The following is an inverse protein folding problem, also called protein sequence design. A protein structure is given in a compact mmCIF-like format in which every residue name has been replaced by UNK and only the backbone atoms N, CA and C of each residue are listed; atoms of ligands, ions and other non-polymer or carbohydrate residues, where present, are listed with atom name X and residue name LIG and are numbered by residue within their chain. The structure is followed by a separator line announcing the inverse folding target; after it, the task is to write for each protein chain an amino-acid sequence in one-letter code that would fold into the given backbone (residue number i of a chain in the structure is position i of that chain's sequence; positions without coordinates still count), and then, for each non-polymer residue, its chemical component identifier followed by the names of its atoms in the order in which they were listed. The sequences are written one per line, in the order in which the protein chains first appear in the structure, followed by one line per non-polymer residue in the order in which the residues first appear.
data_IF_360288597108
#
_entry.id   IF_360288597108
#
_cell.length_a   1.000
_cell.length_b   1.000
_cell.length_c   1.000
_cell.angle_alpha   90.00
_cell.angle_beta   90.00
_cell.angle_gamma   90.00
#
_symmetry.space_group_name_H-M   'P 1'
#
loop_
_entity.id
_entity.type
_entity.pdbx_description
1 polymer ?
#
# COMPACT_ATOMS: atom_id res chain seq x y z
N UNK A 1 21.70 18.65 25.09
CA UNK A 1 20.32 18.90 24.44
C UNK A 1 19.22 19.31 25.08
N UNK A 2 19.10 18.25 26.10
CA UNK A 2 17.77 18.94 27.38
C UNK A 2 17.66 20.45 27.48
N UNK A 3 18.64 21.09 28.23
CA UNK A 3 18.78 22.07 28.73
C UNK A 3 18.61 23.17 27.74
N UNK A 4 19.13 22.93 26.66
CA UNK A 4 19.13 23.95 25.40
C UNK A 4 17.41 24.26 25.39
N UNK A 5 16.95 23.09 25.34
CA UNK A 5 15.84 22.85 24.38
C UNK A 5 14.37 23.74 25.37
N UNK A 6 15.05 23.38 26.88
CA UNK A 6 13.89 24.07 28.05
C UNK A 6 14.65 25.65 27.51
N UNK A 7 15.69 26.14 28.14
CA UNK A 7 15.81 27.13 27.80
C UNK A 7 15.37 28.19 26.66
N UNK A 8 15.23 27.46 25.46
CA UNK A 8 15.45 28.27 24.19
C UNK A 8 14.07 28.13 23.37
N UNK A 9 13.07 26.94 24.35
CA UNK A 9 11.87 26.48 23.47
C UNK A 9 11.40 26.08 24.94
N UNK A 10 9.58 26.42 23.88
CA UNK A 10 8.70 25.52 24.68
C UNK A 10 8.47 24.09 24.58
N UNK A 11 9.19 23.64 23.37
CA UNK A 11 8.96 22.59 22.61
C UNK A 11 9.31 21.36 23.72
N UNK A 12 8.63 20.19 23.55
CA UNK A 12 9.05 18.79 24.39
C UNK A 12 10.34 18.57 23.44
N UNK A 13 11.64 17.52 24.71
CA UNK A 13 12.05 17.26 24.65
C UNK A 13 12.38 15.57 24.58
N UNK A 14 12.66 15.02 23.93
CA UNK A 14 12.74 13.20 23.89
C UNK A 14 14.32 13.09 23.08
N UNK A 15 14.47 12.01 24.40
CA UNK A 15 16.25 12.03 24.07
C UNK A 15 16.88 11.32 23.54
N UNK A 16 15.82 10.20 23.16
CA UNK A 16 16.13 9.29 21.76
C UNK A 16 15.28 8.71 21.02
N UNK A 17 14.95 8.02 19.71
CA UNK A 17 14.34 7.40 19.22
C UNK A 17 14.61 5.98 18.48
N UNK A 18 14.62 4.69 19.24
CA UNK A 18 13.26 4.59 19.85
C UNK A 18 14.21 4.83 21.35
N UNK A 19 13.05 5.56 22.54
CA UNK A 19 13.51 5.50 24.40
C UNK A 19 13.93 4.18 24.57
N UNK A 20 13.36 2.60 24.06
CA UNK A 20 13.59 1.40 24.26
C UNK A 20 14.41 1.07 23.03
N UNK A 21 15.27 0.68 22.77
CA UNK A 21 16.04 -0.38 21.61
C UNK A 21 15.25 -1.31 22.02
N UNK A 22 15.80 -2.27 20.80
CA UNK A 22 15.17 -3.71 19.84
C UNK A 22 15.80 -4.72 21.15
N UNK A 23 14.69 -5.74 21.41
CA UNK A 23 14.75 -6.92 22.41
C UNK A 23 14.24 -5.96 23.84
N UNK A 24 13.92 -4.99 24.11
CA UNK A 24 13.38 -4.41 25.22
C UNK A 24 11.79 -4.67 25.32
N UNK A 25 11.24 -5.34 25.88
CA UNK A 25 9.85 -5.58 25.96
C UNK A 25 8.86 -4.45 26.06
N UNK A 26 9.54 -3.53 26.73
CA UNK A 26 8.86 -2.11 27.41
C UNK A 26 8.48 -1.48 25.62
N UNK A 27 9.32 -1.14 24.91
CA UNK A 27 8.97 -0.64 23.58
C UNK A 27 7.22 -0.47 23.20
N UNK A 28 7.08 -1.55 23.46
CA UNK A 28 5.09 -2.08 23.21
C UNK A 28 4.31 -1.12 23.83
N UNK A 29 4.49 -0.75 25.09
CA UNK A 29 3.57 -0.61 25.74
C UNK A 29 4.28 0.93 26.63
N UNK A 30 5.40 1.38 26.38
CA UNK A 30 6.05 2.72 26.42
C UNK A 30 6.70 3.40 25.13
N UNK A 31 6.79 4.99 25.70
CA UNK A 31 7.22 5.48 24.48
C UNK A 31 7.06 5.11 23.11
N UNK A 32 8.10 5.77 21.94
CA UNK A 32 8.19 5.00 20.36
C UNK A 32 8.75 4.29 20.13
N UNK A 33 8.69 3.35 19.18
CA UNK A 33 8.95 1.98 18.81
C UNK A 33 9.63 1.86 17.41
N UNK A 34 10.84 1.17 16.91
CA UNK A 34 11.85 1.12 15.87
C UNK A 34 11.26 -0.35 15.61
N UNK A 35 10.04 -0.97 15.08
CA UNK A 35 9.92 -2.60 15.18
C UNK A 35 10.31 -2.88 13.64
N UNK A 36 11.72 -3.09 13.63
CA UNK A 36 12.46 -4.19 12.54
C UNK A 36 12.14 -5.39 12.47
N UNK A 37 11.67 -5.73 13.40
CA UNK A 37 11.53 -7.12 13.36
C UNK A 37 10.45 -7.33 11.76
N UNK A 38 10.08 -7.21 10.96
CA UNK A 38 9.74 -7.90 9.64
C UNK A 38 10.66 -7.53 8.84
N UNK A 39 11.42 -6.45 8.59
CA UNK A 39 12.64 -6.52 7.74
C UNK A 39 13.88 -7.38 8.31
N UNK A 40 14.46 -6.86 9.39
CA UNK A 40 15.99 -7.27 9.98
C UNK A 40 16.06 -9.13 9.91
N UNK A 41 14.04 -9.43 10.96
CA UNK A 41 14.47 -10.96 11.58
C UNK A 41 13.90 -11.49 10.83
N UNK A 42 13.34 -11.07 9.63
CA UNK A 42 12.38 -11.67 7.99
C UNK A 42 10.70 -12.22 9.40
N UNK A 43 10.18 -11.48 10.07
CA UNK A 43 9.27 -11.68 10.22
C UNK A 43 7.99 -11.47 9.37
N UNK A 44 6.62 -12.08 9.65
CA UNK A 44 5.53 -11.87 8.15
C UNK A 44 5.13 -10.51 8.77
N UNK A 45 4.38 -10.56 7.65
CA UNK A 45 3.61 -8.68 7.44
C UNK A 45 3.00 -8.62 8.72
N UNK A 46 1.97 -9.67 9.06
CA UNK A 46 1.08 -10.06 9.98
C UNK A 46 1.45 -9.64 11.06
N UNK A 47 2.80 -9.52 11.59
CA UNK A 47 3.34 -8.85 12.84
C UNK A 47 3.16 -7.59 12.67
N UNK A 48 2.94 -6.30 12.19
CA UNK A 48 2.39 -5.13 12.23
C UNK A 48 1.28 -5.27 12.82
N UNK A 49 -0.22 -6.07 12.53
CA UNK A 49 -1.20 -6.31 13.28
C UNK A 49 -0.84 -6.46 14.54
N UNK A 50 0.07 -7.88 14.91
CA UNK A 50 -0.04 -8.63 16.33
C UNK A 50 0.51 -7.33 17.04
N UNK A 51 1.35 -7.21 16.87
CA UNK A 51 2.30 -6.00 17.70
C UNK A 51 2.28 -4.54 17.66
N UNK A 52 1.36 -4.07 17.87
CA UNK A 52 1.18 -2.43 17.36
C UNK A 52 2.11 -1.86 18.59
N UNK A 53 2.79 -1.15 18.57
CA UNK A 53 3.30 -0.25 20.16
C UNK A 53 2.35 1.12 20.15
N UNK A 54 2.32 2.03 21.25
CA UNK A 54 2.00 3.44 21.45
C UNK A 54 2.08 4.22 20.75
N UNK A 55 3.43 4.04 19.98
CA UNK A 55 3.69 5.34 18.44
C UNK A 55 4.80 4.42 17.70
N UNK A 56 4.28 3.98 16.80
CA UNK A 56 5.42 3.81 15.56
C UNK A 56 6.53 4.84 14.64
N UNK A 57 7.36 5.16 15.70
CA UNK A 57 8.15 6.03 14.59
C UNK A 57 9.09 5.41 13.63
N UNK A 58 9.76 4.03 13.94
CA UNK A 58 10.23 3.26 12.21
C UNK A 58 9.35 2.04 12.19
N UNK A 59 9.50 1.64 10.88
CA UNK A 59 9.30 0.60 10.45
C UNK A 59 9.31 0.49 8.95
N UNK A 60 9.62 -0.68 8.16
CA UNK A 60 10.08 -0.19 6.71
C UNK A 60 10.18 -1.71 6.21
N UNK A 61 10.39 -1.80 4.72
CA UNK A 61 10.46 -2.70 4.29
C UNK A 61 11.18 -2.08 2.67
N UNK A 62 12.11 -2.85 2.11
CA UNK A 62 12.62 -2.65 0.70
C UNK A 62 12.18 -3.02 -0.50
N UNK A 63 11.78 -2.06 -1.50
CA UNK A 63 11.84 -2.48 -3.20
C UNK A 63 12.77 -1.77 -3.77
N UNK A 64 12.61 -2.71 -5.39
CA UNK A 64 13.38 -1.67 -6.37
C UNK A 64 12.64 -0.35 -6.51
N UNK A 65 13.39 0.60 -7.15
CA UNK A 65 13.05 1.78 -7.66
C UNK A 65 12.49 2.07 -9.24
N UNK A 66 12.02 2.57 -9.06
CA UNK A 66 11.58 3.29 -10.41
C UNK A 66 11.96 2.51 -12.20
N UNK A 67 11.44 2.19 -12.81
CA UNK A 67 12.17 1.65 -13.93
C UNK A 67 13.17 2.73 -14.63
N UNK A 68 12.81 4.02 -14.58
CA UNK A 68 13.91 5.52 -14.71
C UNK A 68 15.35 5.52 -13.63
N UNK A 69 15.05 4.79 -12.65
CA UNK A 69 15.98 5.00 -12.19
C UNK A 69 16.85 3.39 -12.27
N UNK A 70 16.28 2.40 -12.55
CA UNK A 70 16.98 1.43 -13.21
C UNK A 70 17.90 1.49 -13.95
N UNK A 71 17.37 2.00 -15.24
CA UNK A 71 17.90 2.77 -16.44
C UNK A 71 19.00 3.81 -16.07
N UNK A 72 18.45 4.46 -15.71
CA UNK A 72 19.78 5.34 -14.74
C UNK A 72 20.98 4.50 -14.27
N UNK A 73 20.95 3.72 -13.41
CA UNK A 73 22.19 2.78 -12.94
C UNK A 73 22.74 2.08 -13.95
N UNK A 74 21.90 1.30 -14.87
CA UNK A 74 22.57 0.56 -15.88
C UNK A 74 22.88 1.59 -17.08
N UNK A 75 24.00 1.23 -17.12
CA UNK A 75 24.51 2.51 -18.62
C UNK A 75 24.20 2.30 -19.86
N UNK A 76 23.83 0.57 -19.95
CA UNK A 76 23.22 0.05 -20.98
C UNK A 76 21.43 0.44 -21.34
N UNK A 77 21.05 1.20 -20.36
CA UNK A 77 19.55 2.17 -20.40
C UNK A 77 18.66 0.88 -20.33
N UNK A 78 18.83 -0.71 -19.40
CA UNK A 78 18.19 -1.37 -19.90
C UNK A 78 17.44 -1.61 -18.36
N UNK A 79 16.61 -2.40 -17.91
CA UNK A 79 15.97 -2.69 -16.48
C UNK A 79 16.79 -4.21 -16.34
N UNK A 80 18.14 -4.04 -15.99
CA UNK A 80 18.41 -5.75 -15.62
C UNK A 80 19.04 -5.13 -13.65
N UNK A 81 18.07 -6.22 -13.31
CA UNK A 81 18.59 -5.55 -11.66
C UNK A 81 19.44 -6.77 -11.29
N UNK A 82 20.64 -7.20 -12.39
CA UNK A 82 21.08 -8.47 -11.85
C UNK A 82 22.54 -8.11 -12.72
N UNK A 83 23.41 -6.62 -12.79
CA UNK A 83 24.16 -6.32 -13.69
C UNK A 83 25.10 -5.75 -12.83
N UNK A 84 26.10 -6.35 -12.79
CA UNK A 84 27.50 -5.52 -12.11
C UNK A 84 27.18 -4.01 -10.98
N UNK A 85 26.83 -3.23 -12.43
CA UNK A 85 26.48 -1.26 -12.42
C UNK A 85 25.28 -1.61 -10.97
N UNK A 86 24.47 -2.28 -11.17
CA UNK A 86 23.06 -2.60 -10.26
C UNK A 86 24.19 -3.05 -8.76
N UNK A 87 24.47 -4.22 -9.11
CA UNK A 87 24.57 -4.79 -7.75
C UNK A 87 25.65 -3.97 -6.73
N UNK A 88 26.26 -2.57 -7.06
CA UNK A 88 26.66 -2.22 -6.55
C UNK A 88 25.71 -0.99 -5.33
N UNK A 89 24.23 -0.98 -6.19
CA UNK A 89 23.35 0.07 -5.59
C UNK A 89 22.11 -1.11 -4.28
N UNK A 90 22.39 -1.80 -3.78
CA UNK A 90 22.20 -2.29 -2.52
C UNK A 90 22.94 -2.88 -1.75
N UNK A 91 22.72 -1.49 -0.95
CA UNK A 91 23.56 -1.83 0.65
C UNK A 91 22.55 -1.98 1.78
N UNK A 92 22.21 -3.07 1.88
CA UNK A 92 21.81 -4.18 3.13
C UNK A 92 22.02 -5.27 2.60
N UNK A 93 22.61 -6.34 3.42
CA UNK A 93 23.58 -6.81 2.92
C UNK A 93 22.57 -8.49 2.40
N UNK A 94 21.83 -8.70 2.64
CA UNK A 94 20.36 -9.56 2.80
C UNK A 94 19.36 -8.78 1.87
N UNK A 95 19.26 -7.67 1.55
CA UNK A 95 18.23 -7.19 0.88
C UNK A 95 17.84 -7.51 0.19
N UNK A 96 18.06 -8.10 -1.46
CA UNK A 96 17.44 -8.98 -2.24
C UNK A 96 17.09 -9.95 -2.24
N UNK A 97 17.72 -10.70 -1.17
CA UNK A 97 17.49 -12.00 -0.34
C UNK A 97 16.03 -12.05 0.65
N UNK A 98 16.23 -10.85 1.14
CA UNK A 98 14.77 -10.75 1.86
C UNK A 98 13.05 -10.62 1.14
N UNK A 99 13.71 -9.61 0.38
CA UNK A 99 12.79 -8.80 -0.91
C UNK A 99 12.25 -10.63 -1.49
N UNK A 100 12.71 -11.62 -2.21
CA UNK A 100 12.53 -12.44 -2.65
C UNK A 100 11.64 -13.33 -1.74
N UNK A 101 12.24 -13.40 -0.46
CA UNK A 101 11.79 -14.60 0.26
C UNK A 101 10.41 -13.74 0.77
N UNK A 102 9.73 -12.94 0.71
CA UNK A 102 8.48 -11.94 1.17
C UNK A 102 7.86 -12.19 -0.43
N UNK A 103 7.76 -12.01 -1.50
CA UNK A 103 7.46 -12.29 -2.28
C UNK A 103 6.94 -13.59 -2.51
N UNK A 104 8.03 -14.86 -2.01
CA UNK A 104 7.72 -15.92 -2.21
C UNK A 104 6.20 -16.21 -0.88
N UNK A 105 6.29 -15.79 -0.07
CA UNK A 105 5.03 -15.55 1.04
C UNK A 105 4.06 -15.21 0.40
N UNK A 106 3.90 -14.11 -0.33
CA UNK A 106 2.62 -13.52 -0.97
C UNK A 106 2.30 -13.33 -2.01
N UNK A 107 3.58 -13.20 -2.76
CA UNK A 107 3.10 -12.90 -4.13
C UNK A 107 3.52 -14.16 -5.08
N UNK A 108 3.26 -13.52 -6.14
CA UNK A 108 4.10 -14.43 -7.93
C UNK A 108 5.42 -14.19 -7.72
N UNK A 109 6.53 -15.09 -7.46
CA UNK A 109 7.69 -14.36 -8.08
C UNK A 109 8.08 -14.52 -9.32
N UNK A 110 7.87 -13.24 -10.28
CA UNK A 110 8.30 -13.16 -11.85
C UNK A 110 9.63 -13.57 -11.93
N UNK A 111 10.29 -14.11 -13.19
CA UNK A 111 11.07 -14.56 -13.48
C UNK A 111 12.03 -13.38 -14.32
N UNK A 112 11.53 -12.49 -15.08
CA UNK A 112 11.74 -11.29 -16.14
C UNK A 112 11.90 -10.29 -15.18
N UNK A 113 12.96 -9.08 -15.10
CA UNK A 113 13.35 -8.09 -13.94
C UNK A 113 12.23 -7.22 -14.14
N UNK A 114 11.67 -6.52 -15.05
CA UNK A 114 10.86 -5.34 -15.09
C UNK A 114 9.59 -6.16 -14.14
N UNK A 115 8.92 -7.35 -14.44
CA UNK A 115 7.54 -7.63 -13.47
C UNK A 115 7.98 -8.34 -12.14
N UNK A 116 9.53 -8.35 -12.10
CA UNK A 116 10.15 -8.97 -10.62
C UNK A 116 9.53 -7.37 -9.62
N UNK A 117 10.80 -6.16 -10.16
CA UNK A 117 10.60 -4.70 -9.98
C UNK A 117 9.17 -4.26 -9.25
N UNK A 118 8.07 -4.91 -10.75
CA UNK A 118 6.61 -4.37 -9.96
C UNK A 118 6.32 -5.14 -9.28
N UNK A 119 6.33 -6.28 -8.88
CA UNK A 119 6.11 -6.57 -7.70
C UNK A 119 6.61 -6.24 -6.57
N UNK A 120 7.90 -6.24 -6.41
CA UNK A 120 9.05 -5.74 -5.43
C UNK A 120 7.92 -4.46 -5.12
N UNK A 121 7.24 -3.77 -5.34
CA UNK A 121 7.06 -2.43 -5.08
C UNK A 121 5.74 -2.75 -4.54
N UNK A 122 4.90 -3.51 -5.30
CA UNK A 122 3.50 -4.36 -4.63
C UNK A 122 3.55 -4.64 -3.04
N UNK A 123 4.56 -5.62 -3.31
CA UNK A 123 5.06 -6.12 -1.59
C UNK A 123 5.57 -5.31 -0.46
N UNK A 124 5.86 -4.43 -1.16
CA UNK A 124 6.58 -2.94 0.15
C UNK A 124 5.06 -2.77 0.54
N UNK A 125 4.33 -1.70 -0.98
CA UNK A 125 2.82 -1.51 -0.36
C UNK A 125 1.57 -2.10 0.35
N UNK A 126 1.55 -3.58 0.06
CA UNK A 126 0.95 -4.93 0.81
C UNK A 126 1.37 -4.72 2.18
N UNK A 127 2.75 -4.69 2.36
CA UNK A 127 3.57 -5.30 3.92
C UNK A 127 3.45 -3.70 4.74
N UNK A 128 3.52 -2.60 3.94
CA UNK A 128 3.46 -1.27 4.87
C UNK A 128 2.11 -1.10 5.27
N UNK A 129 1.60 -1.53 4.10
CA UNK A 129 -0.16 -1.06 4.33
C UNK A 129 -0.80 -1.37 5.57
N UNK A 130 -0.50 -2.92 5.61
CA UNK A 130 -0.83 -3.55 6.81
C UNK A 130 -0.37 -2.86 8.11
N UNK A 131 0.60 -2.57 8.56
CA UNK A 131 1.37 -1.53 9.45
C UNK A 131 0.51 -0.70 9.88
N UNK A 132 0.36 0.42 8.53
CA UNK A 132 -0.22 1.88 9.11
C UNK A 132 -1.75 1.54 9.04
N UNK A 133 -2.44 0.20 8.84
CA UNK A 133 -4.29 0.26 8.76
C UNK A 133 -3.89 -0.44 10.62
N UNK A 134 -3.20 -1.38 10.68
CA UNK A 134 -3.01 -1.72 12.27
C UNK A 134 -2.84 -0.22 13.26
N UNK A 135 -1.98 0.47 12.97
CA UNK A 135 -1.51 1.66 13.81
C UNK A 135 -2.66 2.28 13.94
N UNK A 136 -3.25 2.78 12.80
CA UNK A 136 -4.24 3.53 12.84
C UNK A 136 -5.99 3.15 13.39
N UNK A 137 -5.88 1.87 13.19
CA UNK A 137 -7.30 0.91 13.53
C UNK A 137 -6.89 0.79 15.56
N UNK A 138 -5.95 0.73 16.15
CA UNK A 138 -5.52 0.75 17.22
C UNK A 138 -5.69 1.80 18.18
N UNK A 139 -5.93 3.32 17.44
CA UNK A 139 -5.97 4.44 18.16
C UNK A 139 -7.46 3.76 19.25
N UNK A 140 -6.93 4.43 20.77
CA UNK A 140 -6.10 5.61 21.07
C UNK A 140 -5.19 4.88 21.61
N UNK A 141 -4.62 3.38 21.56
CA UNK A 141 -3.73 2.46 22.04
C UNK A 141 -2.15 3.49 21.96
N UNK A 142 -2.52 2.97 20.26
CA UNK A 142 -1.24 3.73 19.29
C UNK A 142 -2.10 4.86 18.51
N UNK A 143 -0.59 6.19 18.97
CA UNK A 143 -1.43 7.89 18.36
C UNK A 143 -0.06 7.85 17.42
N UNK A 144 0.31 7.33 16.47
CA UNK A 144 1.27 7.82 15.63
C UNK A 144 2.37 6.78 15.02
N UNK A 145 2.16 6.77 13.62
CA UNK A 145 2.70 5.74 12.32
C UNK A 145 3.65 6.71 11.41
N UNK A 146 4.81 6.79 12.00
CA UNK A 146 6.04 7.03 11.10
C UNK A 146 6.44 5.81 10.00
N UNK A 147 6.66 5.80 9.14
CA UNK A 147 7.47 4.67 7.96
C UNK A 147 8.69 5.36 7.64
N UNK A 148 9.87 4.16 7.50
CA UNK A 148 11.01 4.41 7.02
C UNK A 148 10.90 4.00 5.81
N UNK A 149 11.31 4.18 4.62
CA UNK A 149 11.84 6.04 4.83
C UNK A 149 10.30 6.58 3.76
N UNK A 150 11.19 7.90 3.47
CA UNK A 150 10.14 8.81 2.71
C UNK A 150 10.84 9.24 1.05
N UNK A 151 12.15 9.20 1.14
CA UNK A 151 12.94 9.51 -0.20
C UNK A 151 14.01 8.38 -0.16
N UNK A 152 14.99 8.78 -1.72
CA UNK A 152 16.30 8.42 -1.50
C UNK A 152 17.15 9.80 -1.63
N UNK A 153 18.07 9.49 -1.26
CA UNK A 153 19.25 10.46 -1.70
C UNK A 153 20.06 10.50 -3.01
N UNK A 154 20.12 9.27 -3.63
CA UNK A 154 20.52 8.54 -4.48
C UNK A 154 20.32 7.22 -5.44
N UNK A 155 19.79 6.91 -6.93
CA UNK A 155 19.97 6.08 -7.29
C UNK A 155 19.80 4.72 -6.55
N UNK A 156 18.95 4.06 -5.78
CA UNK A 156 19.29 2.73 -5.21
C UNK A 156 18.27 1.83 -4.39
N UNK A 157 18.34 0.63 -4.06
CA UNK A 157 17.33 -0.38 -3.51
C UNK A 157 17.26 -0.01 -1.95
N UNK A 158 16.04 0.62 -1.75
CA UNK A 158 15.68 0.80 -0.14
C UNK A 158 14.29 0.97 0.07
N UNK A 159 14.28 1.61 1.41
CA UNK A 159 12.66 1.30 1.70
C UNK A 159 12.17 2.92 1.50
N UNK A 160 12.16 3.71 0.44
CA UNK A 160 11.46 4.97 -0.17
C UNK A 160 10.50 4.47 -0.32
N UNK A 161 9.46 5.50 -0.44
CA UNK A 161 8.20 5.48 -1.03
C UNK A 161 8.40 6.37 -2.44
N UNK A 162 9.31 7.34 -2.38
CA UNK A 162 9.89 7.98 -3.56
C UNK A 162 11.41 8.02 -3.49
N UNK A 163 11.52 7.37 -4.81
CA UNK A 163 13.04 7.06 -5.53
C UNK A 163 13.23 9.00 -5.49
N UNK A 164 15.38 8.42 -5.78
CA UNK A 164 15.43 9.82 -5.79
C UNK A 164 15.36 10.38 -7.17
N UNK A 165 14.82 10.15 -8.10
CA UNK A 165 14.32 11.33 -9.62
C UNK A 165 12.97 11.65 -8.62
N UNK A 166 12.28 11.36 -7.76
CA UNK A 166 11.10 11.63 -7.40
C UNK A 166 9.62 10.79 -8.46
N UNK A 167 9.97 9.77 -8.58
CA UNK A 167 8.85 8.70 -9.14
C UNK A 167 8.60 8.53 -7.64
N UNK A 168 7.40 8.15 -7.78
CA UNK A 168 6.36 7.80 -6.58
C UNK A 168 6.68 6.07 -6.68
N UNK A 169 6.72 5.40 -5.89
CA UNK A 169 6.55 3.67 -5.81
C UNK A 169 5.01 3.32 -5.63
N UNK A 170 4.63 2.28 -5.43
CA UNK A 170 3.52 1.86 -5.63
C UNK A 170 3.42 1.89 -4.00
N UNK A 171 4.25 2.44 -3.26
CA UNK A 171 4.13 2.56 -1.56
C UNK A 171 3.47 4.00 -1.69
N UNK A 172 4.11 4.83 -2.30
CA UNK A 172 3.48 5.89 -2.00
C UNK A 172 2.06 6.28 -2.49
N UNK A 173 1.76 6.13 -3.37
CA UNK A 173 0.12 5.72 -4.06
C UNK A 173 -0.81 5.12 -2.69
N UNK A 174 -0.19 4.08 -1.99
CA UNK A 174 -0.76 3.39 -0.94
C UNK A 174 -0.90 3.91 -0.17
N UNK A 175 0.19 4.49 0.50
CA UNK A 175 0.19 5.43 2.16
C UNK A 175 -0.49 6.94 1.49
N UNK A 176 -1.14 7.36 0.42
CA UNK A 176 -2.11 8.55 0.63
C UNK A 176 -3.33 7.79 0.80
N UNK A 177 -3.47 6.41 0.25
CA UNK A 177 -5.01 6.41 0.77
C UNK A 177 -5.48 5.85 2.55
N UNK A 178 -4.21 4.79 2.77
CA UNK A 178 -3.74 4.40 4.03
C UNK A 178 -3.85 5.84 5.06
N UNK A 179 -3.79 7.11 4.20
CA UNK A 179 -3.51 8.02 5.25
C UNK A 179 -4.46 9.34 5.32
N UNK A 180 -5.90 8.92 4.26
CA UNK A 180 -7.09 9.46 4.08
C UNK A 180 -7.81 9.96 5.45
N UNK A 181 -7.82 10.78 6.08
CA UNK A 181 -8.79 11.40 7.14
C UNK A 181 -9.55 10.12 7.63
N UNK A 182 -10.74 9.86 6.67
CA UNK A 182 -11.52 8.48 7.17
C UNK A 182 -11.02 7.35 6.59
N UNK A 183 -10.40 6.00 7.16
CA UNK A 183 -10.00 5.23 6.85
C UNK A 183 -10.91 4.08 6.97
N UNK A 184 -11.53 3.07 6.16
CA UNK A 184 -11.71 1.89 5.74
C UNK A 184 -10.71 0.78 6.47
N UNK A 185 -10.80 -0.12 7.68
CA UNK A 185 -9.67 -0.95 7.19
C UNK A 185 -10.26 -2.41 8.16
N UNK A 186 -10.46 -3.75 7.40
CA UNK A 186 -10.67 -4.30 8.09
C UNK A 186 -9.37 -5.73 7.88
N UNK A 187 -9.77 -6.22 8.84
CA UNK A 187 -8.87 -7.57 9.50
C UNK A 187 -9.68 -9.25 9.79
N UNK A 188 -9.46 -10.36 9.19
CA UNK A 188 -9.93 -11.00 9.57
C UNK A 188 -8.96 -11.47 10.92
N UNK A 189 -10.19 -11.90 11.82
CA UNK A 189 -9.28 -12.87 13.64
C UNK A 189 -10.67 -13.46 13.81
N UNK A 190 -10.12 -14.78 13.62
CA UNK A 190 -11.11 -16.09 13.69
C UNK A 190 -11.85 -16.20 12.74
N UNK A 191 -11.53 -16.16 12.12
CA UNK A 191 -12.83 -16.49 10.99
C UNK A 191 -13.64 -15.35 10.99
N UNK A 192 -13.63 -14.37 11.53
CA UNK A 192 -14.68 -13.21 11.28
C UNK A 192 -13.67 -11.89 11.10
N UNK A 193 -14.60 -11.37 9.64
CA UNK A 193 -14.02 -10.14 9.27
C UNK A 193 -14.85 -9.13 10.33
N UNK A 194 -13.66 -8.25 10.53
CA UNK A 194 -14.21 -7.10 11.24
C UNK A 194 -13.30 -5.92 10.53
N UNK A 195 -14.33 -5.04 10.61
CA UNK A 195 -14.29 -3.53 10.08
C UNK A 195 -14.31 -3.06 10.76
N UNK A 196 -13.47 -2.04 10.67
CA UNK A 196 -13.30 -0.64 11.61
C UNK A 196 -13.02 0.11 10.75
N UNK A 197 -13.87 2.10 11.13
CA UNK A 197 -13.74 2.85 10.32
C UNK A 197 -12.55 3.63 11.21
N UNK A 198 -11.59 4.29 10.88
CA UNK A 198 -11.22 5.24 11.90
C UNK A 198 -11.49 7.05 11.31
N UNK A 199 -11.70 7.54 12.04
CA UNK A 199 -11.94 9.33 11.93
C UNK A 199 -11.08 10.01 12.68
N UNK A 200 -10.00 10.63 11.82
CA UNK A 200 -9.19 11.74 11.89
C UNK A 200 -9.67 13.11 11.74
N UNK A 201 -11.26 13.45 11.58
CA UNK A 201 -11.30 14.65 11.54
C UNK A 201 -12.04 15.11 12.88
N UNK A 202 -12.07 16.44 12.89
CA UNK A 202 -12.39 17.12 14.39
C UNK A 202 -14.17 16.91 14.33
N UNK A 203 -14.69 16.75 13.59
CA UNK A 203 -16.03 16.34 14.01
C UNK A 203 -16.32 14.76 13.50
N UNK A 204 -17.88 14.60 14.06
CA UNK A 204 -18.56 13.04 14.48
C UNK A 204 -18.55 12.79 12.68
N UNK A 205 -18.21 11.93 11.96
CA UNK A 205 -18.68 11.42 10.24
C UNK A 205 -19.84 10.25 10.69
N UNK A 206 -20.79 10.86 9.80
CA UNK A 206 -22.22 10.24 9.85
C UNK A 206 -22.02 9.29 8.38
N UNK A 207 -22.41 8.52 8.41
CA UNK A 207 -22.67 7.85 6.73
C UNK A 207 -23.03 6.43 6.41
N UNK A 208 -23.66 6.22 5.56
CA UNK A 208 -24.19 4.74 5.11
C UNK A 208 -22.79 3.57 4.93
N UNK A 209 -23.26 2.53 5.97
CA UNK A 209 -22.05 1.54 5.20
C UNK A 209 -22.45 0.13 4.66
N UNK A 210 -21.81 0.19 3.52
CA UNK A 210 -21.93 -0.98 2.75
C UNK A 210 -20.95 -1.85 2.74
N UNK A 211 -20.96 -3.22 2.66
CA UNK A 211 -20.07 -4.53 2.15
C UNK A 211 -20.87 -5.48 0.92
N UNK A 212 -19.46 -5.37 0.28
CA UNK A 212 -20.25 -6.43 -0.59
C UNK A 212 -18.94 -7.68 -1.07
N UNK A 213 -19.15 -8.97 -0.81
CA UNK A 213 -18.50 -9.42 -1.37
C UNK A 213 -18.98 -9.81 -2.95
N UNK A 214 -17.40 -9.86 -3.58
CA UNK A 214 -18.35 -10.07 -5.10
C UNK A 214 -16.31 -10.62 -5.86
N UNK A 215 -17.65 -11.64 -6.89
CA UNK A 215 -16.68 -12.59 -7.86
C UNK A 215 -15.74 -11.18 -8.55
N UNK A 216 -14.80 -12.09 -9.55
CA UNK A 216 -13.57 -11.12 -10.00
C UNK A 216 -14.48 -10.80 -11.59
N UNK A 217 -15.70 -11.01 -11.94
CA UNK A 217 -16.82 -10.74 -12.81
C UNK A 217 -17.98 -9.55 -12.51
N UNK A 218 -17.46 -9.11 -11.52
CA UNK A 218 -17.94 -8.14 -10.77
C UNK A 218 -20.12 -8.44 -10.36
N UNK A 219 -20.07 -10.22 -10.11
CA UNK A 219 -21.06 -10.55 -9.54
C UNK A 219 -21.35 -10.55 -8.38
N UNK A 220 -22.27 -9.82 -7.47
CA UNK A 220 -22.58 -9.73 -5.90
C UNK A 220 -22.96 -10.85 -5.13
N UNK A 221 -22.27 -11.70 -4.32
CA UNK A 221 -22.38 -13.05 -3.87
C UNK A 221 -23.06 -12.56 -2.65
N UNK A 222 -22.54 -11.67 -2.01
CA UNK A 222 -22.62 -11.11 -0.42
C UNK A 222 -22.92 -9.79 -0.24
N UNK A 223 -24.15 -9.34 0.20
CA UNK A 223 -24.27 -7.68 0.85
C UNK A 223 -24.82 -7.67 2.19
N UNK A 224 -24.06 -6.60 2.64
CA UNK A 224 -24.64 -5.93 3.76
C UNK A 224 -24.72 -4.47 4.08
N UNK A 225 -26.16 -4.26 4.59
CA UNK A 225 -26.06 -2.69 4.30
C UNK A 225 -26.71 -2.27 5.63
N UNK A 226 -25.85 -0.99 6.06
CA UNK A 226 -26.50 -0.15 7.40
C UNK A 226 -26.45 1.07 7.00
N UNK A 227 -28.02 2.40 6.99
CA UNK A 227 -28.04 3.08 6.87
C UNK A 227 -27.47 4.14 7.72
N UNK A 228 -27.26 5.22 7.20
CA UNK A 228 -26.72 6.49 8.07
C UNK A 228 -27.37 7.25 9.73
N UNK A 229 -28.34 6.46 9.82
CA UNK A 229 -29.26 6.40 11.17
C UNK A 229 -28.32 5.97 12.31
N UNK A 230 -27.93 4.91 12.29
CA UNK A 230 -26.72 3.98 13.07
C UNK A 230 -25.67 4.06 12.64
N UNK A 231 -24.83 4.43 11.36
CA UNK A 231 -23.53 4.22 11.43
C UNK A 231 -22.95 5.40 11.46
N UNK A 232 -22.29 5.81 12.39
CA UNK A 232 -21.52 6.77 12.89
C UNK A 232 -19.89 6.18 13.41
N UNK A 233 -19.03 7.34 13.51
CA UNK A 233 -17.78 7.17 14.36
C UNK A 233 -17.16 8.54 14.78
N UNK A 234 -17.51 9.01 15.50
CA UNK A 234 -16.90 9.69 16.45
C UNK A 234 -15.23 10.66 16.29
N UNK A 235 -15.47 11.57 16.47
CA UNK A 235 -14.74 12.31 15.80
C UNK A 235 -12.90 12.10 16.72
N UNK A 236 -12.11 11.68 15.68
CA UNK A 236 -10.84 11.24 16.30
C UNK A 236 -10.13 9.93 17.08
N UNK A 237 -11.65 9.40 16.28
CA UNK A 237 -11.31 7.84 17.35
C UNK A 237 -11.65 6.90 15.91
N UNK A 238 -11.53 5.19 16.35
CA UNK A 238 -11.54 3.96 15.56
C UNK A 238 -12.77 2.95 16.18
N UNK A 239 -13.71 2.84 15.84
CA UNK A 239 -14.49 2.24 15.86
C UNK A 239 -15.06 1.04 15.17
N UNK A 240 -15.33 -0.48 15.73
CA UNK A 240 -15.71 -1.37 14.85
C UNK A 240 -17.06 -1.29 14.34
N UNK A 241 -17.28 -1.48 13.09
CA UNK A 241 -18.22 -1.04 12.33
C UNK A 241 -19.12 -2.17 11.83
N UNK A 242 -18.46 -3.18 11.45
CA UNK A 242 -19.12 -4.25 11.50
C UNK A 242 -18.27 -5.53 11.67
N UNK A 243 -19.01 -6.68 11.64
CA UNK A 243 -18.54 -8.00 12.09
C UNK A 243 -19.21 -9.37 11.62
N UNK A 244 -18.56 -9.89 10.18
CA UNK A 244 -18.56 -10.67 9.30
C UNK A 244 -17.98 -12.20 10.21
N UNK A 245 -19.28 -13.64 10.24
CA UNK A 245 -18.55 -14.61 10.45
C UNK A 245 -18.43 -15.20 8.90
N UNK A 246 -17.41 -15.82 8.64
CA UNK A 246 -17.00 -15.96 7.24
C UNK A 246 -17.68 -17.24 6.53
N UNK A 247 -17.64 -18.10 7.69
CA UNK A 247 -17.75 -18.88 7.25
C UNK A 247 -19.91 -19.36 6.74
N UNK A 248 -20.61 -18.19 7.07
CA UNK A 248 -21.71 -17.83 7.18
C UNK A 248 -21.66 -17.32 5.31
N UNK A 249 -20.62 -16.94 5.18
CA UNK A 249 -20.73 -16.41 3.45
C UNK A 249 -20.70 -17.84 2.63
N UNK A 250 -19.67 -18.60 3.09
CA UNK A 250 -20.07 -19.43 2.16
C UNK A 250 -19.51 -19.30 0.65
N UNK A 251 -18.53 -18.27 0.56
CA UNK A 251 -17.52 -18.22 -0.84
C UNK A 251 -15.98 -18.30 -0.78
N UNK A 252 -15.63 -18.85 -2.15
CA UNK A 252 -14.07 -18.81 -1.96
C UNK A 252 -13.44 -17.73 -1.76
N UNK A 253 -12.76 -17.38 -0.75
CA UNK A 253 -11.52 -16.53 -0.58
C UNK A 253 -10.80 -15.68 -1.82
N UNK A 254 -10.09 -17.15 -2.34
CA UNK A 254 -9.66 -17.03 -4.07
C UNK A 254 -10.31 -15.92 -4.71
N UNK A 255 -11.36 -16.72 -4.79
CA UNK A 255 -12.23 -16.22 -6.24
C UNK A 255 -13.11 -14.72 -6.07
N UNK A 256 -12.79 -14.03 -5.08
CA UNK A 256 -13.37 -12.64 -4.53
C UNK A 256 -12.59 -11.66 -4.22
N UNK A 257 -12.98 -10.53 -4.48
CA UNK A 257 -12.70 -9.17 -3.06
C UNK A 257 -13.78 -8.51 -2.79
N UNK A 258 -13.52 -7.63 -2.00
CA UNK A 258 -14.48 -7.15 -0.79
C UNK A 258 -14.65 -6.06 -1.37
N UNK A 259 -15.46 -5.49 -1.49
CA UNK A 259 -15.84 -3.38 -1.38
C UNK A 259 -16.19 -3.37 -0.35
N UNK A 260 -15.37 -2.14 0.52
CA UNK A 260 -16.40 -1.67 2.19
C UNK A 260 -16.29 0.02 1.49
N UNK A 261 -17.61 0.46 2.38
CA UNK A 261 -17.99 1.90 2.04
C UNK A 261 -18.50 2.27 3.36
N UNK A 262 -18.20 3.76 3.11
CA UNK A 262 -18.65 3.93 4.63
C UNK A 262 -18.47 5.79 3.91
N UNK A 263 -20.00 6.11 3.78
CA UNK A 263 -20.23 7.43 3.44
C UNK A 263 -19.53 7.54 1.95
N UNK A 264 -18.72 8.54 1.83
CA UNK A 264 -17.85 8.64 0.31
C UNK A 264 -17.22 8.37 0.40
N UNK A 265 -16.64 7.52 1.43
CA UNK A 265 -15.07 6.44 0.94
C UNK A 265 -15.59 4.94 0.82
N UNK A 266 -14.77 4.33 -0.25
CA UNK A 266 -14.43 2.94 -0.92
C UNK A 266 -13.84 2.70 -0.87
N UNK A 267 -13.34 1.41 -0.23
CA UNK A 267 -11.86 0.47 -0.13
C UNK A 267 -12.11 -0.64 -1.04
N UNK A 268 -11.71 -1.70 -1.94
CA UNK A 268 -11.56 -2.69 -2.34
C UNK A 268 -10.45 -3.43 -1.13
N UNK A 269 -10.73 -4.81 -1.00
CA UNK A 269 -9.88 -5.43 -0.06
C UNK A 269 -9.93 -6.95 -0.43
N UNK A 270 -8.73 -7.76 -0.06
CA UNK A 270 -8.82 -9.13 -0.17
C UNK A 270 -8.61 -10.44 0.76
N UNK A 271 -9.54 -11.24 0.79
CA UNK A 271 -9.65 -11.95 2.02
C UNK A 271 -8.49 -13.15 2.21
N UNK A 272 -7.43 -12.96 1.36
CA UNK A 272 -6.49 -14.33 0.31
C UNK A 272 -5.24 -13.64 -0.28
N UNK A 273 -4.21 -14.40 0.06
CA UNK A 273 -2.87 -13.86 -0.07
C UNK A 273 -2.56 -13.63 -1.86
N UNK A 274 -2.23 -12.14 -2.15
CA UNK A 274 -2.28 -12.09 -3.76
C UNK A 274 -1.67 -13.18 -4.68
N UNK A 275 -0.74 -14.05 -4.60
CA UNK A 275 -0.17 -15.52 -5.06
C UNK A 275 -1.38 -16.76 -5.24
N UNK A 276 -2.50 -16.53 -4.45
CA UNK A 276 -3.59 -17.38 -4.22
C UNK A 276 -4.72 -16.99 -4.93
N UNK A 277 -4.83 -15.57 -5.34
CA UNK A 277 -6.31 -15.30 -5.95
C UNK A 277 -6.13 -15.57 -7.48
N UNK A 278 -7.37 -16.38 -7.61
CA UNK A 278 -7.44 -17.15 -9.11
C UNK A 278 -8.37 -15.68 -9.90
N UNK A 279 -6.94 -14.93 -10.19
CA UNK A 279 -7.30 -13.72 -11.07
C UNK A 279 -7.83 -14.36 -12.56
N UNK A 280 -8.50 -14.05 -13.27
CA UNK A 280 -8.78 -13.75 -14.72
C UNK A 280 -8.07 -13.40 -15.53
N UNK A 281 -7.33 -14.08 -16.73
CA UNK A 281 -7.38 -13.33 -17.32
C UNK A 281 -7.84 -12.10 -18.09
N UNK A 282 -7.24 -11.14 -18.39
CA UNK A 282 -7.84 -9.24 -18.28
C UNK A 282 -7.23 -8.84 -20.15
N UNK A 283 -8.03 -7.86 -20.10
CA UNK A 283 -7.94 -7.09 -21.14
C UNK A 283 -7.77 -5.65 -21.15
N UNK A 284 -6.91 -4.57 -20.72
CA UNK A 284 -7.51 -3.15 -20.45
C UNK A 284 -7.09 -2.24 -21.44
N UNK A 285 -8.33 -1.93 -21.74
CA UNK A 285 -8.39 -0.94 -22.85
C UNK A 285 -8.20 0.54 -22.47
N UNK A 286 -6.94 0.86 -22.82
CA UNK A 286 -6.64 2.34 -22.66
C UNK A 286 -6.96 3.65 -23.90
N UNK A 287 -7.52 4.28 -22.75
CA UNK A 287 -7.78 5.91 -24.02
C UNK A 287 -7.35 7.01 -23.61
N UNK A 288 -6.12 7.57 -24.23
CA UNK A 288 -5.59 8.73 -23.54
C UNK A 288 -6.39 9.97 -24.62
N UNK A 289 -6.02 11.18 -24.05
CA UNK A 289 -6.90 12.63 -24.27
C UNK A 289 -5.48 13.37 -24.45
N UNK A 290 -5.67 14.04 -25.13
CA UNK A 290 -4.25 15.25 -24.66
C UNK A 290 -5.16 16.15 -24.10
N UNK A 291 -4.91 16.89 -23.11
CA UNK A 291 -5.26 18.18 -22.47
C UNK A 291 -3.97 19.56 -22.15
N UNK A 292 -4.80 20.20 -21.90
CA UNK A 292 -3.65 21.68 -21.85
C UNK A 292 -1.97 21.03 -21.07
N UNK A 293 -1.77 20.47 -19.72
CA UNK A 293 -0.62 20.20 -19.07
C UNK A 293 -0.51 18.45 -19.30
N UNK A 294 -0.77 17.91 -20.17
CA UNK A 294 -0.83 16.48 -20.09
C UNK A 294 -1.95 15.62 -20.88
N UNK A 295 -2.36 15.09 -20.34
CA UNK A 295 -3.33 13.90 -20.77
C UNK A 295 -4.17 13.21 -19.79
N UNK A 296 -5.54 12.54 -20.18
CA UNK A 296 -6.50 12.09 -19.45
C UNK A 296 -6.55 11.23 -19.77
N UNK A 297 -6.62 9.97 -18.96
CA UNK A 297 -5.89 8.40 -19.23
C UNK A 297 -7.72 8.01 -18.84
N UNK A 298 -8.35 7.20 -19.62
CA UNK A 298 -9.33 6.18 -19.37
C UNK A 298 -9.21 4.78 -19.17
N UNK A 299 -9.28 4.21 -18.74
CA UNK A 299 -8.79 3.05 -18.41
C UNK A 299 -10.28 2.05 -18.30
N UNK A 300 -10.64 0.54 -18.84
CA UNK A 300 -11.80 -0.19 -18.90
C UNK A 300 -11.33 -1.62 -19.26
N UNK A 301 -11.54 -2.34 -18.76
CA UNK A 301 -12.15 -3.98 -18.17
C UNK A 301 -13.25 -4.84 -18.15
N UNK A 302 -13.06 -6.01 -18.38
CA UNK A 302 -14.47 -6.56 -18.68
C UNK A 302 -14.70 -7.08 -17.54
N UNK A 303 -13.52 -7.94 -17.06
CA UNK A 303 -12.85 -8.37 -15.10
C UNK A 303 -12.26 -7.87 -14.75
N UNK A 304 -12.29 -8.07 -13.40
CA UNK A 304 -11.35 -6.95 -12.39
C UNK A 304 -10.11 -7.45 -12.65
N UNK A 305 -9.49 -6.02 -12.43
CA UNK A 305 -8.04 -6.02 -12.65
C UNK A 305 -7.16 -5.64 -11.56
N UNK A 306 -6.62 -6.26 -10.92
CA UNK A 306 -6.03 -6.48 -9.66
C UNK A 306 -4.52 -5.76 -9.83
N UNK A 307 -4.06 -4.09 -9.02
CA UNK A 307 -2.72 -3.71 -8.99
C UNK A 307 -2.23 -3.24 -10.54
N UNK A 308 -2.87 -2.21 -10.99
CA UNK A 308 -3.13 -2.17 -11.81
C UNK A 308 -1.63 -0.69 -12.13
N UNK A 309 -0.50 -1.28 -12.58
CA UNK A 309 0.71 -0.27 -12.64
C UNK A 309 0.94 0.67 -14.34
N UNK A 310 0.52 1.59 -14.58
CA UNK A 310 1.02 2.35 -15.79
C UNK A 310 2.14 3.17 -15.61
N UNK A 311 2.71 2.99 -16.99
CA UNK A 311 4.04 3.61 -17.12
C UNK A 311 4.25 4.03 -18.61
N UNK A 312 5.18 4.74 -18.39
CA UNK A 312 5.26 5.64 -20.04
C UNK A 312 6.81 5.68 -20.30
N UNK A 313 7.07 6.20 -21.32
CA UNK A 313 9.03 6.70 -21.86
C UNK A 313 8.72 8.16 -21.02
N UNK A 314 7.67 8.89 -21.51
CA UNK A 314 7.68 9.93 -21.51
C UNK A 314 8.15 10.09 -19.75
N UNK A 315 8.55 11.77 -19.15
CA UNK A 315 8.63 11.99 -17.89
C UNK A 315 7.26 12.72 -17.61
N UNK A 316 6.38 12.39 -16.23
CA UNK A 316 5.41 12.83 -15.80
C UNK A 316 4.80 12.54 -14.38
N UNK A 317 3.72 12.72 -14.27
CA UNK A 317 3.82 12.48 -12.88
C UNK A 317 1.79 11.54 -13.20
N UNK A 318 1.64 10.64 -12.62
CA UNK A 318 0.24 10.32 -12.41
C UNK A 318 -0.69 10.07 -11.21
N UNK A 319 -1.45 10.78 -11.11
CA UNK A 319 -2.22 11.55 -10.31
C UNK A 319 -3.08 10.52 -9.70
N UNK A 320 -3.08 9.23 -10.21
CA UNK A 320 -2.97 7.48 -9.31
C UNK A 320 -2.53 6.50 -10.10
N UNK A 321 -1.81 5.76 -9.28
CA UNK A 321 -1.68 4.20 -10.00
C UNK A 321 -1.70 3.12 -8.74
N UNK A 322 -1.23 2.12 -9.44
CA UNK A 322 -0.84 1.07 -8.53
C UNK A 322 -2.32 0.95 -7.59
N UNK A 323 -3.44 0.70 -9.00
CA UNK A 323 -5.14 0.50 -8.32
C UNK A 323 -5.62 -0.57 -9.12
N UNK A 324 -7.07 -0.75 -8.38
CA UNK A 324 -7.66 -1.76 -8.37
C UNK A 324 -8.78 -1.35 -9.87
N UNK A 325 -9.23 -1.68 -10.62
CA UNK A 325 -9.97 -1.55 -11.51
C UNK A 325 -11.32 -3.17 -11.40
N UNK A 326 -12.36 -2.23 -11.04
CA UNK A 326 -13.33 -3.20 -11.36
C UNK A 326 -14.22 -3.74 -12.96
N UNK A 327 -14.77 -4.39 -12.56
CA UNK A 327 -15.35 -5.30 -14.46
C UNK A 327 -16.36 -4.06 -14.88
N UNK A 328 -16.04 -4.07 -15.30
CA UNK A 328 -17.15 -3.11 -16.35
C UNK A 328 -17.11 -1.67 -16.37
N UNK A 329 -16.44 -1.08 -15.11
CA UNK A 329 -16.80 0.47 -14.95
C UNK A 329 -15.13 1.13 -15.45
N UNK A 330 -15.33 2.62 -15.66
CA UNK A 330 -14.39 3.13 -16.13
C UNK A 330 -13.35 3.77 -14.84
N UNK A 331 -12.28 3.54 -15.12
CA UNK A 331 -11.56 4.54 -14.09
C UNK A 331 -10.56 5.59 -15.12
N UNK A 332 -10.91 6.85 -14.70
CA UNK A 332 -9.88 7.85 -15.17
C UNK A 332 -9.08 8.94 -14.24
N UNK A 333 -7.94 8.87 -14.75
CA UNK A 333 -6.56 9.86 -13.98
C UNK A 333 -5.99 10.84 -15.05
N UNK A 334 -5.25 11.51 -14.23
CA UNK A 334 -4.60 12.51 -15.24
C UNK A 334 -3.26 12.05 -15.16
N UNK A 335 -2.47 12.11 -16.40
CA UNK A 335 -0.78 12.06 -16.15
C UNK A 335 -0.47 13.77 -16.75
N UNK A 336 0.55 14.48 -15.89
CA UNK A 336 1.17 15.74 -15.84
C UNK A 336 2.57 15.37 -16.54
N UNK A 337 2.69 16.39 -18.13
CA UNK A 337 3.97 16.85 -18.34
C UNK A 337 3.92 17.85 -18.67
N UNK A 338 5.42 18.29 -19.15
CA UNK A 338 6.02 19.15 -19.46
C UNK A 338 6.76 18.86 -20.85
N UNK A 339 6.66 17.03 -21.19
CA UNK A 339 7.10 17.22 -22.74
C UNK A 339 6.25 17.45 -23.37
N UNK A 340 7.09 17.56 -24.89
CA UNK A 340 6.03 17.86 -25.97
C UNK A 340 6.04 16.54 -26.48
N UNK A 341 6.44 14.99 -26.46
CA UNK A 341 6.19 13.66 -26.80
C UNK A 341 5.41 13.48 -26.60
N UNK A 342 4.81 12.67 -27.46
CA UNK A 342 3.66 11.77 -27.34
C UNK A 342 3.69 10.01 -26.64
N UNK A 343 3.15 10.23 -25.06
CA UNK A 343 3.28 9.11 -24.03
C UNK A 343 2.85 7.60 -24.61
N UNK A 344 3.77 6.64 -24.90
CA UNK A 344 3.76 5.66 -24.91
C UNK A 344 2.86 4.88 -23.82
N UNK A 345 1.79 4.92 -23.42
CA UNK A 345 0.84 4.61 -21.85
C UNK A 345 0.84 2.98 -22.20
N UNK A 346 2.01 2.35 -21.15
CA UNK A 346 1.91 0.86 -21.30
C UNK A 346 1.06 0.43 -19.89
N UNK A 347 1.28 -0.31 -19.48
CA UNK A 347 0.08 -1.30 -17.68
C UNK A 347 0.85 -2.23 -17.63
N UNK A 348 1.27 -2.77 -16.79
CA UNK A 348 1.42 -4.20 -15.97
C UNK A 348 0.25 -4.43 -14.50
N UNK A 349 -0.02 -5.52 -14.53
CA UNK A 349 -1.26 -5.88 -13.47
C UNK A 349 -0.63 -7.15 -12.75
N UNK A 350 -1.19 -7.49 -11.58
CA UNK A 350 -0.76 -8.91 -11.05
C UNK A 350 -1.39 -10.19 -12.13
N UNK A 351 -3.00 -9.77 -12.69
CA UNK A 351 -3.82 -10.81 -13.19
C UNK A 351 -3.03 -11.44 -14.31
N UNK A 352 -1.75 -10.45 -15.06
CA UNK A 352 -0.91 -10.74 -16.08
C UNK A 352 0.24 -11.83 -15.75
N UNK A 353 0.50 -11.74 -14.27
CA UNK A 353 1.38 -12.39 -13.48
C UNK A 353 1.05 -14.12 -13.16
N UNK A 354 -0.37 -14.40 -12.73
CA UNK A 354 -1.12 -15.34 -12.47
C UNK A 354 -0.87 -16.40 -13.59
N UNK A 355 -0.60 -18.02 -12.95
CA UNK A 355 -0.70 -19.11 -13.69
C UNK A 355 -1.82 -19.56 -14.46
N UNK A 356 -2.90 -19.11 -15.00
CA UNK A 356 -4.04 -19.80 -15.33
C UNK A 356 -4.08 -21.83 -15.00
#
# INVERSE_FOLDING_TARGET
MPKYVSELTNEPYWESSPEYGRGNPKYEFEGDAHDWRVWHDAYPFEHFEEHVPRFMSEFGFQSHPSYEAIRYINNDGTINIKSDDYSSHQKHARGNELIREYMERDFPVPTNDEDYVYVSQLLQAYGISKGIQAHRRAKPYNMGTLYWQLNDCWPVVSWSSIDYFGNWKALHYQVKRDFENVLISSVVENDTLKTYVVNDHLETEVGDFEILFKDFNGTVLYREFEDSSTAFVVAGSSELVNSIDLKKVNVDLSEIYVITKYGNQEVISFLEKPKNLKLPKQEVKIKSLKTEGGYKITLKSDVFVKDVFLYTDVKGHFSDNFFNLEPNSKKTISFETDSDEEPDFRYKTLNGLMKN
#
